data_IF_103949982235
#
_entry.id   IF_103949982235
#
_cell.length_a   1.000
_cell.length_b   1.000
_cell.length_c   1.000
_cell.angle_alpha   90.00
_cell.angle_beta   90.00
_cell.angle_gamma   90.00
#
_symmetry.space_group_name_H-M   'P 1'
#
loop_
_entity.id
_entity.type
_entity.pdbx_description
1 polymer ?
#
# COMPACT_ATOMS: atom_id res chain seq x y z
N UNK A 1 2.97 -1.15 23.93
CA UNK A 1 3.02 -0.60 22.81
C UNK A 1 0.91 -1.46 22.39
N UNK A 2 0.94 -2.49 22.28
CA UNK A 2 -0.23 -3.14 22.30
C UNK A 2 -1.25 -2.44 23.21
N UNK A 3 -1.41 -1.95 24.60
CA UNK A 3 -2.07 -1.48 25.38
C UNK A 3 -2.68 -0.24 24.67
N UNK A 4 -1.33 0.38 23.82
CA UNK A 4 -2.04 1.67 23.06
C UNK A 4 -2.99 1.70 21.92
N UNK A 5 -2.92 0.42 21.08
CA UNK A 5 -3.93 -0.28 20.08
C UNK A 5 -4.93 -0.84 20.70
N UNK A 6 -4.95 -1.52 21.51
CA UNK A 6 -6.01 -2.28 21.99
C UNK A 6 -7.54 -1.72 21.90
N UNK A 7 -7.77 -0.48 22.57
CA UNK A 7 -9.02 0.42 23.14
C UNK A 7 -9.14 0.76 21.66
N UNK A 8 -8.61 0.81 20.72
CA UNK A 8 -9.01 1.05 18.94
C UNK A 8 -9.56 -0.16 18.15
N UNK A 9 -10.05 -1.14 18.71
CA UNK A 9 -10.19 -2.31 18.15
C UNK A 9 -11.74 -2.09 18.12
N UNK A 10 -12.10 -2.73 16.55
CA UNK A 10 -13.76 -2.64 16.80
C UNK A 10 -14.04 -3.90 17.46
N UNK A 11 -15.49 -3.31 17.80
CA UNK A 11 -16.28 -4.46 18.79
C UNK A 11 -16.55 -5.80 18.01
N UNK A 12 -16.45 -6.97 19.20
CA UNK A 12 -17.49 -8.19 18.02
C UNK A 12 -18.99 -7.62 17.43
N UNK A 13 -18.71 -8.32 16.45
CA UNK A 13 -19.66 -8.00 14.84
C UNK A 13 -21.12 -8.23 15.70
N UNK A 14 -21.99 -7.30 15.83
CA UNK A 14 -23.60 -7.37 16.32
C UNK A 14 -24.65 -8.63 15.49
N UNK A 15 -23.99 -9.29 14.31
CA UNK A 15 -24.09 -10.47 13.82
C UNK A 15 -22.98 -11.34 13.63
N UNK A 16 -22.82 -12.56 13.32
CA UNK A 16 -22.10 -13.61 13.32
C UNK A 16 -21.13 -13.75 14.55
N UNK A 17 -20.15 -14.77 13.83
CA UNK A 17 -19.04 -15.65 14.82
C UNK A 17 -18.56 -14.52 15.74
N UNK A 18 -18.24 -14.51 16.59
CA UNK A 18 -17.08 -14.04 17.53
C UNK A 18 -15.75 -13.48 16.87
N UNK A 19 -15.28 -12.61 16.81
CA UNK A 19 -14.00 -12.54 16.30
C UNK A 19 -12.75 -12.93 16.63
N UNK A 20 -11.77 -13.55 16.21
CA UNK A 20 -10.68 -14.09 16.64
C UNK A 20 -9.90 -12.63 17.13
N UNK A 21 -8.58 -13.58 17.90
CA UNK A 21 -8.12 -12.12 18.93
C UNK A 21 -7.76 -11.49 17.87
N UNK A 22 -7.53 -10.10 18.62
CA UNK A 22 -6.91 -9.29 17.67
C UNK A 22 -6.00 -9.15 17.78
N UNK A 23 -5.23 -9.08 18.62
CA UNK A 23 -3.46 -8.95 18.94
C UNK A 23 -2.63 -10.39 17.78
N UNK A 24 -3.40 -11.81 17.95
CA UNK A 24 -2.87 -12.55 17.39
C UNK A 24 -3.26 -12.30 15.74
N UNK A 25 -4.19 -11.51 15.59
CA UNK A 25 -4.08 -11.24 14.09
C UNK A 25 -3.65 -10.30 13.76
N UNK A 26 -2.97 -8.95 14.22
CA UNK A 26 -2.29 -7.79 13.78
C UNK A 26 -0.80 -8.54 13.57
N UNK A 27 -0.63 -9.70 14.65
CA UNK A 27 1.08 -10.30 14.81
C UNK A 27 0.76 -11.13 13.37
N UNK A 28 -0.10 -11.89 12.98
CA UNK A 28 -0.28 -12.71 11.52
C UNK A 28 -0.45 -11.46 10.05
N UNK A 29 -0.45 -10.46 10.36
CA UNK A 29 -0.04 -9.35 9.18
C UNK A 29 0.89 -8.71 9.26
N UNK A 30 1.71 -8.17 10.52
CA UNK A 30 2.52 -7.67 10.53
C UNK A 30 3.72 -8.91 10.31
N UNK A 31 3.87 -9.96 10.45
CA UNK A 31 4.30 -11.03 9.91
C UNK A 31 4.52 -11.08 8.14
N UNK A 32 2.95 -11.41 7.59
CA UNK A 32 3.24 -10.81 6.40
C UNK A 32 3.77 -9.32 5.24
N UNK A 33 3.96 -8.59 6.28
CA UNK A 33 5.03 -7.76 5.77
C UNK A 33 6.03 -7.72 6.03
N UNK A 34 6.28 -8.23 7.14
CA UNK A 34 8.01 -8.24 7.56
C UNK A 34 8.43 -8.97 7.00
N UNK A 35 8.10 -10.15 6.18
CA UNK A 35 8.43 -11.18 5.53
C UNK A 35 8.46 -11.41 3.91
N UNK A 36 7.59 -10.43 3.65
CA UNK A 36 7.01 -10.53 2.05
C UNK A 36 6.31 -12.08 1.64
N UNK A 37 6.65 -12.78 2.53
CA UNK A 37 5.92 -14.10 2.11
C UNK A 37 4.58 -14.03 1.56
N UNK A 38 3.78 -15.45 0.82
CA UNK A 38 3.09 -16.00 0.53
C UNK A 38 1.90 -15.91 1.61
N UNK A 39 0.78 -15.91 1.77
CA UNK A 39 -0.07 -15.83 2.87
C UNK A 39 -0.08 -17.71 3.14
N UNK A 40 -0.15 -18.21 2.60
CA UNK A 40 -0.20 -19.61 2.57
C UNK A 40 1.31 -20.29 3.57
N UNK A 41 2.19 -19.23 3.91
CA UNK A 41 3.57 -19.81 4.56
C UNK A 41 3.28 -19.35 6.02
N UNK A 42 1.92 -19.04 6.21
CA UNK A 42 1.93 -17.88 7.50
C UNK A 42 2.12 -18.97 8.48
N UNK A 43 2.85 -19.14 9.91
CA UNK A 43 2.36 -20.13 10.80
C UNK A 43 1.79 -20.15 11.28
N UNK A 44 0.96 -21.70 11.72
CA UNK A 44 0.04 -21.98 12.08
C UNK A 44 -0.47 -20.72 13.88
N UNK A 45 0.52 -20.69 14.30
CA UNK A 45 0.72 -20.22 15.51
C UNK A 45 -0.02 -19.01 15.31
N UNK A 46 -0.17 -18.23 14.35
CA UNK A 46 -0.50 -16.84 13.98
C UNK A 46 -2.16 -16.70 13.70
N UNK A 47 -2.04 -18.22 13.55
CA UNK A 47 -3.74 -18.46 13.18
C UNK A 47 -4.09 -18.70 11.59
N UNK A 48 -5.24 -18.47 11.29
CA UNK A 48 -5.62 -18.70 9.83
C UNK A 48 -5.30 -17.15 8.96
N UNK A 49 -4.35 -17.74 7.74
CA UNK A 49 -4.15 -16.31 6.80
C UNK A 49 -5.17 -15.94 6.31
N UNK A 50 -6.63 -16.53 6.10
CA UNK A 50 -7.57 -16.03 5.58
C UNK A 50 -8.46 -15.05 6.47
N UNK A 51 -8.32 -15.49 7.99
CA UNK A 51 -8.97 -14.22 8.98
C UNK A 51 -7.45 -13.77 8.75
N UNK A 52 -6.62 -12.99 8.90
CA UNK A 52 -5.92 -12.08 8.92
C UNK A 52 -5.87 -11.09 7.60
N UNK A 53 -6.28 -11.76 6.44
CA UNK A 53 -6.41 -11.03 5.33
C UNK A 53 -7.63 -10.59 5.15
N UNK A 54 -8.47 -10.96 5.20
CA UNK A 54 -9.95 -10.74 5.61
C UNK A 54 -10.19 -9.77 6.54
N UNK A 55 -9.38 -9.37 7.55
CA UNK A 55 -9.73 -8.35 8.64
C UNK A 55 -8.42 -6.90 8.07
N UNK A 56 -7.35 -7.98 7.15
CA UNK A 56 -6.27 -6.40 6.85
C UNK A 56 -7.46 -5.72 5.80
N UNK A 57 -8.34 -6.33 4.77
CA UNK A 57 -8.94 -5.64 4.25
C UNK A 57 -10.43 -4.71 4.52
N UNK A 58 -10.69 -5.65 5.48
CA UNK A 58 -11.93 -5.07 6.17
C UNK A 58 -11.49 -3.58 7.37
N UNK A 59 -10.32 -3.76 7.92
CA UNK A 59 -10.05 -2.95 8.99
C UNK A 59 -9.31 -1.32 7.58
N UNK A 60 -8.78 -1.65 6.82
CA UNK A 60 -8.66 -0.95 5.49
C UNK A 60 -9.71 0.20 5.44
N UNK A 61 -10.99 -0.76 4.99
CA UNK A 61 -12.31 0.25 4.15
C UNK A 61 -12.94 0.63 5.80
N UNK A 62 -13.08 0.00 7.09
CA UNK A 62 -13.53 0.44 8.17
C UNK A 62 -13.07 2.11 8.20
N UNK A 63 -11.56 2.58 7.80
CA UNK A 63 -10.33 3.36 8.76
C UNK A 63 -9.73 3.17 10.49
N UNK A 64 -10.18 1.40 10.81
CA UNK A 64 -9.44 1.13 11.58
C UNK A 64 -8.33 1.48 11.38
N UNK A 65 -7.29 0.82 10.44
CA UNK A 65 -6.01 1.60 10.29
C UNK A 65 -5.44 2.97 10.64
N UNK A 66 -6.59 3.85 10.07
CA UNK A 66 -5.93 5.12 10.11
C UNK A 66 -6.25 5.50 11.67
N UNK A 67 -7.00 5.27 12.65
CA UNK A 67 -7.10 5.38 13.78
C UNK A 67 -5.71 5.04 14.63
N UNK A 68 -5.41 3.32 14.19
CA UNK A 68 -4.19 2.93 14.82
C UNK A 68 -2.80 3.42 14.60
N UNK A 69 -3.05 4.15 13.12
CA UNK A 69 -1.72 4.88 12.58
C UNK A 69 -1.28 5.90 13.23
N UNK A 70 -2.75 6.91 13.30
CA UNK A 70 -2.94 8.43 14.15
C UNK A 70 -2.64 8.16 15.77
N UNK A 71 -2.60 7.28 16.50
CA UNK A 71 -2.67 7.00 17.62
C UNK A 71 -1.44 6.40 17.82
N UNK A 72 -0.70 5.68 17.10
CA UNK A 72 1.03 5.36 17.20
C UNK A 72 1.72 6.60 16.60
N UNK A 73 1.81 7.32 15.43
CA UNK A 73 2.28 8.69 15.75
C UNK A 73 1.91 9.17 16.70
N UNK A 74 0.53 9.90 17.17
CA UNK A 74 0.74 10.40 18.54
C UNK A 74 1.81 10.53 19.99
N UNK A 75 1.47 9.14 19.65
CA UNK A 75 2.35 8.42 21.19
C UNK A 75 3.66 8.54 20.66
N UNK A 76 4.40 8.17 19.65
CA UNK A 76 5.79 8.04 19.36
C UNK A 76 6.40 10.02 18.91
N UNK A 77 5.01 10.62 18.80
CA UNK A 77 5.51 12.63 18.89
C UNK A 77 5.60 12.70 20.08
N UNK A 78 4.39 12.25 21.35
CA UNK A 78 4.63 12.63 22.20
C UNK A 78 6.28 12.24 23.08
N UNK A 79 6.30 11.25 22.90
CA UNK A 79 7.77 10.56 23.43
C UNK A 79 9.12 10.94 22.27
N UNK A 80 8.82 12.03 21.61
CA UNK A 80 9.93 12.85 21.19
C UNK A 80 10.99 11.88 20.03
N UNK A 81 10.28 10.80 19.72
CA UNK A 81 10.71 9.80 18.83
C UNK A 81 10.69 10.04 17.27
N UNK A 82 9.86 10.71 17.02
CA UNK A 82 9.11 11.50 15.58
C UNK A 82 9.64 13.06 15.06
N UNK A 83 11.02 13.09 14.25
CA UNK A 83 11.03 14.18 13.65
C UNK A 83 10.37 13.90 12.40
N UNK A 84 9.58 15.11 12.32
CA UNK A 84 8.48 15.21 11.12
C UNK A 84 9.00 15.94 10.17
N UNK A 85 10.52 15.05 9.59
CA UNK A 85 11.45 15.34 8.53
C UNK A 85 10.23 14.41 7.52
N UNK A 86 9.61 15.29 5.88
CA UNK A 86 8.94 14.93 4.96
C UNK A 86 10.39 14.17 4.21
N UNK A 87 10.21 13.14 3.89
CA UNK A 87 10.53 12.26 2.38
C UNK A 87 9.65 12.47 1.56
N UNK A 88 10.12 12.98 0.40
CA UNK A 88 9.33 12.61 -0.79
C UNK A 88 10.24 11.69 -2.02
N UNK A 89 9.52 10.74 -2.13
CA UNK A 89 10.06 9.77 -3.12
C UNK A 89 8.97 9.52 -4.40
N UNK A 90 9.42 9.47 -5.63
CA UNK A 90 8.49 9.54 -6.87
C UNK A 90 9.25 8.10 -7.74
N UNK A 91 7.87 7.61 -8.00
CA UNK A 91 8.00 6.17 -9.00
C UNK A 91 7.62 6.52 -10.14
N UNK A 92 8.58 6.23 -11.59
CA UNK A 92 8.34 5.84 -12.62
C UNK A 92 7.55 4.66 -12.95
N UNK A 93 6.59 4.58 -13.54
CA UNK A 93 6.42 3.06 -14.24
C UNK A 93 6.06 3.27 -15.57
N UNK A 94 6.57 3.02 -16.36
CA UNK A 94 6.67 2.96 -18.16
C UNK A 94 5.07 2.15 -17.89
N UNK A 95 4.63 2.77 -18.89
CA UNK A 95 3.30 2.28 -19.97
C UNK A 95 3.87 0.63 -20.92
N UNK A 96 2.76 -0.05 -20.61
CA UNK A 96 3.33 -1.25 -21.73
C UNK A 96 3.46 -0.27 -23.33
N UNK A 97 3.54 -0.78 -24.37
CA UNK A 97 4.04 -0.48 -25.64
C UNK A 97 2.79 -0.62 -26.14
N UNK A 98 1.36 -1.65 -25.67
CA UNK A 98 0.54 -1.85 -25.85
C UNK A 98 -0.78 -1.22 -25.09
N UNK A 99 -0.59 -0.13 -24.27
CA UNK A 99 -1.27 1.04 -23.37
C UNK A 99 -1.74 1.84 -24.31
N UNK A 100 -1.32 1.56 -25.67
CA UNK A 100 -2.11 2.94 -26.54
C UNK A 100 -3.32 2.45 -26.73
N UNK A 101 -4.24 2.92 -26.27
CA UNK A 101 -5.59 2.00 -27.10
C UNK A 101 -5.85 2.71 -28.12
N UNK A 102 -6.96 2.26 -28.33
CA UNK A 102 -7.64 2.75 -29.91
C UNK A 102 -7.29 4.38 -30.45
N UNK A 103 -7.33 4.45 -31.81
CA UNK A 103 -6.93 5.64 -31.99
C UNK A 103 -8.80 6.56 -31.53
N UNK A 104 -8.54 7.24 -31.47
CA UNK A 104 -10.34 8.26 -31.14
C UNK A 104 -10.45 8.62 -32.93
N UNK A 105 -11.37 8.36 -33.40
CA UNK A 105 -11.87 8.63 -34.45
C UNK A 105 -12.35 10.01 -34.67
N UNK A 106 -11.57 11.04 -35.13
CA UNK A 106 -11.44 12.41 -35.13
C UNK A 106 -10.28 13.34 -34.65
N UNK A 107 -9.07 13.39 -35.43
CA UNK A 107 -8.59 14.33 -35.66
C UNK A 107 -7.58 13.89 -36.49
N UNK A 108 -7.27 15.06 -37.95
CA UNK A 108 -6.59 14.25 -38.77
C UNK A 108 -5.15 14.44 -38.25
N UNK A 109 -4.15 13.51 -38.11
CA UNK A 109 -2.78 13.55 -37.68
C UNK A 109 -2.51 14.94 -38.46
N UNK A 110 -1.64 15.68 -37.96
CA UNK A 110 -0.83 16.85 -37.99
C UNK A 110 0.78 16.35 -38.17
N UNK A 111 0.65 16.68 -39.19
CA UNK A 111 1.73 15.89 -39.79
C UNK A 111 3.39 16.70 -39.12
N UNK A 112 3.81 15.32 -38.80
CA UNK A 112 5.07 15.68 -37.91
C UNK A 112 6.26 16.67 -38.73
N UNK A 113 6.54 17.58 -38.01
CA UNK A 113 7.48 18.23 -38.62
C UNK A 113 8.85 17.48 -38.77
N UNK A 114 9.17 17.57 -40.47
CA UNK A 114 10.37 16.50 -40.71
C UNK A 114 11.80 17.26 -39.76
N UNK A 115 12.45 16.13 -39.05
CA UNK A 115 13.69 16.44 -38.48
C UNK A 115 14.62 16.58 -39.39
N UNK A 116 15.12 17.85 -39.98
CA UNK A 116 16.59 18.00 -41.15
C UNK A 116 17.46 17.10 -39.96
N UNK A 117 18.06 16.20 -40.93
CA UNK A 117 19.46 15.75 -40.43
C UNK A 117 20.18 16.74 -40.13
N UNK A 118 21.21 17.16 -39.20
CA UNK A 118 22.15 17.68 -39.04
C UNK A 118 23.35 17.53 -39.34
N UNK A 119 24.11 18.50 -40.97
CA UNK A 119 25.21 18.12 -41.61
C UNK A 119 26.20 18.56 -40.39
N UNK A 120 27.25 17.18 -40.15
CA UNK A 120 28.41 17.34 -39.41
C UNK A 120 29.48 17.19 -41.08
N UNK A 121 30.33 18.00 -40.47
CA UNK A 121 31.45 18.18 -41.63
C UNK A 121 32.30 17.16 -41.82
N UNK A 122 32.94 16.79 -42.63
CA UNK A 122 33.44 15.49 -43.06
C UNK A 122 34.55 15.67 -42.34
N UNK A 123 35.39 14.70 -41.26
CA UNK A 123 36.68 14.70 -40.58
C UNK A 123 37.86 14.52 -41.93
N UNK A 124 38.74 15.24 -41.86
CA UNK A 124 40.27 14.46 -42.63
C UNK A 124 40.59 13.96 -42.64
#
# INVERSE_FOLDING_TARGET
MWDRIEPLMPADPVRGRRWADHRRTLGAIAWKYRTCSPWRDLPDELGSFQTAHKRLIRWAVDGTWGRILSAVLAAADADGDIGWTVSVDSTVCRAHQHAAGARKKGRPAELNPTTTPSDAPPVA
#
